data_IF_469644674300
#
_entry.id   IF_469644674300
#
_cell.length_a   1.000
_cell.length_b   1.000
_cell.length_c   1.000
_cell.angle_alpha   90.00
_cell.angle_beta   90.00
_cell.angle_gamma   90.00
#
_symmetry.space_group_name_H-M   'P 1'
#
loop_
_entity.id
_entity.type
_entity.pdbx_description
1 polymer ?
#
# COMPACT_ATOMS: atom_id res chain seq x y z
N UNK A 1 -45.65 7.22 -48.21
CA UNK A 1 -45.39 5.79 -48.83
C UNK A 1 -43.84 5.51 -48.30
N UNK A 2 -43.33 5.39 -47.23
CA UNK A 2 -43.48 3.65 -46.46
C UNK A 2 -41.90 3.39 -46.86
N UNK A 3 -40.87 3.54 -46.09
CA UNK A 3 -40.70 2.22 -45.26
C UNK A 3 -39.81 1.20 -46.38
N UNK A 4 -38.61 0.58 -45.84
CA UNK A 4 -38.19 0.17 -44.34
C UNK A 4 -36.44 -0.15 -44.65
N UNK A 5 -35.08 0.25 -44.09
CA UNK A 5 -35.08 -0.92 -42.35
C UNK A 5 -34.27 -2.25 -43.00
N UNK A 6 -33.37 -2.51 -42.27
CA UNK A 6 -32.25 -2.02 -41.14
C UNK A 6 -31.05 -3.32 -41.55
N UNK A 7 -30.26 -2.99 -41.72
CA UNK A 7 -29.23 -3.81 -40.46
C UNK A 7 -28.24 -3.17 -39.45
N UNK A 8 -28.25 -3.21 -38.55
CA UNK A 8 -27.07 -2.98 -37.15
C UNK A 8 -26.36 -3.55 -37.18
N UNK A 9 -25.59 -2.78 -36.23
CA UNK A 9 -24.55 -3.76 -35.39
C UNK A 9 -23.29 -4.93 -36.07
N UNK A 10 -22.02 -4.33 -35.72
CA UNK A 10 -21.33 -4.98 -34.12
C UNK A 10 -19.87 -4.78 -34.17
N UNK A 11 -19.72 -4.34 -32.85
CA UNK A 11 -17.92 -4.81 -32.65
C UNK A 11 -16.95 -4.49 -33.95
N UNK A 12 -15.98 -3.47 -33.82
CA UNK A 12 -14.46 -3.58 -33.27
C UNK A 12 -13.68 -2.83 -32.11
N UNK A 13 -14.35 -3.20 -31.05
CA UNK A 13 -13.81 -2.85 -29.75
C UNK A 13 -12.09 -3.54 -30.14
N UNK A 14 -11.51 -2.54 -30.25
CA UNK A 14 -9.87 -2.56 -30.47
C UNK A 14 -9.83 -3.38 -29.04
N UNK A 15 -9.17 -5.24 -29.02
CA UNK A 15 -9.15 -5.57 -27.91
C UNK A 15 -8.28 -5.52 -26.86
N UNK A 16 -7.26 -4.66 -27.10
CA UNK A 16 -6.49 -3.77 -26.29
C UNK A 16 -7.20 -2.63 -25.78
N UNK A 17 -8.09 -1.76 -25.86
CA UNK A 17 -8.43 -0.82 -25.50
C UNK A 17 -9.59 -1.07 -24.79
N UNK A 18 -10.35 -2.64 -24.91
CA UNK A 18 -11.52 -3.01 -24.32
C UNK A 18 -10.95 -3.60 -22.75
N UNK A 19 -9.40 -4.10 -22.94
CA UNK A 19 -8.56 -5.03 -21.77
C UNK A 19 -7.86 -3.85 -21.31
N UNK A 20 -7.63 -2.92 -21.56
CA UNK A 20 -7.05 -1.43 -20.81
C UNK A 20 -8.15 -0.21 -20.30
N UNK A 21 -9.20 -0.62 -20.41
CA UNK A 21 -10.62 0.59 -20.06
C UNK A 21 -10.77 -0.79 -18.77
N UNK A 22 -10.99 -1.84 -19.40
CA UNK A 22 -11.49 -3.26 -17.76
C UNK A 22 -10.60 -3.11 -16.63
N UNK A 23 -9.07 -2.97 -17.28
CA UNK A 23 -8.52 -3.97 -16.45
C UNK A 23 -6.95 -2.92 -15.79
N UNK A 24 -6.52 -2.03 -17.06
CA UNK A 24 -5.62 -1.66 -17.21
C UNK A 24 -5.52 -0.44 -16.17
N UNK A 25 -4.43 0.17 -16.13
CA UNK A 25 -3.70 1.92 -15.41
C UNK A 25 -4.36 2.97 -15.96
N UNK A 26 -4.89 3.82 -15.20
CA UNK A 26 -5.51 4.90 -15.66
C UNK A 26 -5.20 5.83 -17.26
N UNK A 27 -3.87 5.87 -16.86
CA UNK A 27 -2.86 6.34 -18.12
C UNK A 27 -2.47 5.58 -19.25
N UNK A 28 -2.87 3.93 -19.34
CA UNK A 28 -2.94 3.26 -20.46
C UNK A 28 -3.96 3.38 -21.04
N UNK A 29 -4.89 3.67 -20.52
CA UNK A 29 -6.72 3.15 -20.71
C UNK A 29 -6.98 4.51 -21.37
N UNK A 30 -6.50 5.80 -20.51
CA UNK A 30 -7.01 7.11 -21.29
C UNK A 30 -6.36 7.33 -22.73
N UNK A 31 -4.44 7.05 -22.84
CA UNK A 31 -3.76 7.22 -24.01
C UNK A 31 -4.60 5.94 -24.89
N UNK A 32 -5.17 4.85 -24.69
CA UNK A 32 -5.18 4.10 -25.46
C UNK A 32 -6.58 4.78 -25.89
N UNK A 33 -7.76 5.06 -25.55
CA UNK A 33 -8.76 5.75 -25.98
C UNK A 33 -9.07 7.62 -26.86
N UNK A 34 -7.56 7.80 -26.44
CA UNK A 34 -7.30 9.12 -27.10
C UNK A 34 -6.92 8.57 -28.34
N UNK A 35 -5.79 7.98 -28.69
CA UNK A 35 -5.49 7.16 -29.65
C UNK A 35 -6.31 6.61 -30.80
N UNK A 36 -7.43 5.72 -30.30
CA UNK A 36 -8.83 5.32 -30.69
C UNK A 36 -9.82 6.26 -31.54
N UNK A 37 -9.62 7.81 -30.91
CA UNK A 37 -10.39 8.29 -31.18
C UNK A 37 -9.95 9.37 -32.18
N UNK A 38 -8.11 9.55 -32.07
CA UNK A 38 -7.72 10.34 -33.51
C UNK A 38 -7.56 11.69 -32.75
N UNK A 39 -7.78 11.95 -31.63
CA UNK A 39 -7.94 13.37 -31.14
C UNK A 39 -6.34 13.66 -30.52
N UNK A 40 -6.34 15.12 -31.20
CA UNK A 40 -4.99 15.49 -30.29
C UNK A 40 -5.05 16.34 -29.11
N UNK A 41 -4.89 16.64 -27.99
CA UNK A 41 -4.76 17.10 -27.10
C UNK A 41 -5.00 18.43 -26.63
N UNK A 42 -4.88 19.48 -27.47
CA UNK A 42 -5.68 20.99 -27.64
C UNK A 42 -7.27 20.82 -28.01
N UNK A 43 -7.44 20.09 -29.05
CA UNK A 43 -8.14 19.55 -29.56
C UNK A 43 -9.63 19.02 -28.00
N UNK A 44 -8.96 18.27 -27.09
CA UNK A 44 -9.45 17.44 -25.68
C UNK A 44 -9.80 18.91 -25.15
N UNK A 45 -8.60 19.84 -24.98
CA UNK A 45 -8.80 20.93 -23.67
C UNK A 45 -9.58 21.83 -24.46
N UNK A 46 -9.76 21.69 -25.88
CA UNK A 46 -11.08 22.82 -26.46
C UNK A 46 -12.55 22.23 -26.08
N UNK A 47 -12.56 21.07 -26.48
CA UNK A 47 -14.06 20.49 -25.77
C UNK A 47 -14.64 20.51 -24.68
N UNK A 48 -13.15 20.38 -23.39
CA UNK A 48 -13.50 20.51 -22.26
C UNK A 48 -13.64 21.62 -21.67
N UNK A 49 -12.89 22.91 -22.26
CA UNK A 49 -13.49 24.23 -22.24
C UNK A 49 -14.89 24.75 -22.64
N UNK A 50 -15.46 23.96 -23.70
CA UNK A 50 -16.83 24.20 -23.71
C UNK A 50 -17.53 23.47 -23.19
N UNK A 51 -17.09 23.37 -21.98
CA UNK A 51 -17.97 22.31 -21.07
C UNK A 51 -17.77 23.16 -19.46
N UNK A 52 -17.12 24.13 -19.24
CA UNK A 52 -16.96 24.96 -18.21
C UNK A 52 -15.38 24.09 -17.99
N UNK A 53 -15.58 23.30 -18.01
CA UNK A 53 -14.01 22.13 -17.61
C UNK A 53 -12.62 22.62 -18.05
N UNK A 54 -11.95 23.77 -16.92
CA UNK A 54 -10.84 24.33 -17.48
C UNK A 54 -9.80 23.13 -16.95
N UNK A 55 -9.13 22.64 -18.06
CA UNK A 55 -7.89 21.47 -17.81
C UNK A 55 -6.48 22.07 -18.85
N UNK A 56 -5.77 22.40 -18.43
CA UNK A 56 -4.22 22.70 -19.27
C UNK A 56 -4.21 21.28 -20.24
N UNK A 57 -2.88 21.67 -21.41
CA UNK A 57 -2.89 20.58 -22.27
C UNK A 57 -1.56 20.05 -21.57
N UNK A 58 -1.07 20.70 -20.85
CA UNK A 58 0.02 19.79 -19.63
C UNK A 58 -0.28 18.67 -19.17
N UNK A 59 -1.60 19.19 -18.22
CA UNK A 59 -2.54 18.40 -17.43
C UNK A 59 -2.51 16.83 -17.92
N UNK A 60 -3.16 17.15 -19.07
CA UNK A 60 -4.09 16.18 -19.85
C UNK A 60 -2.44 14.88 -20.00
N UNK A 61 -1.18 15.70 -21.11
CA UNK A 61 -0.06 14.79 -20.83
C UNK A 61 0.21 14.32 -19.83
N UNK A 62 0.06 14.56 -18.55
CA UNK A 62 0.62 14.28 -17.52
C UNK A 62 -0.10 12.75 -17.08
N UNK A 63 -1.74 12.90 -17.15
CA UNK A 63 -2.10 12.08 -17.52
C UNK A 63 -2.33 10.66 -18.60
N UNK A 64 -1.99 11.13 -19.47
CA UNK A 64 -1.52 9.85 -20.68
C UNK A 64 0.09 9.23 -20.15
N UNK A 65 0.66 10.55 -19.51
CA UNK A 65 2.20 9.84 -19.05
C UNK A 65 1.91 9.30 -17.88
N UNK A 66 0.83 9.14 -16.94
CA UNK A 66 1.03 8.60 -15.70
C UNK A 66 1.74 9.52 -14.48
N UNK A 67 2.06 10.78 -14.37
CA UNK A 67 2.71 11.46 -13.80
C UNK A 67 1.78 12.01 -13.05
N UNK A 68 0.83 12.51 -12.84
CA UNK A 68 -0.10 12.88 -12.17
C UNK A 68 -1.46 12.25 -12.93
N UNK A 69 -2.69 12.34 -11.76
CA UNK A 69 -4.06 11.97 -11.78
C UNK A 69 -4.99 12.83 -11.56
N UNK A 70 -5.92 12.86 -12.30
CA UNK A 70 -7.18 13.81 -11.40
C UNK A 70 -7.73 13.28 -10.49
N UNK A 71 -7.93 14.22 -9.39
CA UNK A 71 -7.95 13.74 -8.16
C UNK A 71 -8.91 14.75 -7.72
N UNK A 72 -9.18 15.94 -8.18
CA UNK A 72 -10.10 17.04 -7.78
C UNK A 72 -11.73 16.85 -8.20
N UNK A 73 -12.64 17.36 -7.41
CA UNK A 73 -13.62 17.38 -8.48
C UNK A 73 -14.12 17.53 -9.67
N UNK A 74 -13.77 18.85 -10.02
CA UNK A 74 -13.59 19.20 -11.50
C UNK A 74 -12.73 19.01 -12.51
N UNK A 75 -11.94 18.16 -11.70
CA UNK A 75 -10.67 17.14 -12.79
C UNK A 75 -11.72 15.68 -13.03
N UNK A 76 -12.35 15.32 -12.21
CA UNK A 76 -12.85 13.75 -12.08
C UNK A 76 -14.41 13.70 -12.98
N UNK A 77 -14.66 15.42 -12.84
CA UNK A 77 -16.12 16.17 -14.17
C UNK A 77 -14.94 15.92 -15.63
N UNK A 78 -14.05 16.30 -15.46
CA UNK A 78 -13.74 16.25 -16.74
C UNK A 78 -13.02 15.65 -16.98
N UNK A 79 -13.10 13.89 -16.48
CA UNK A 79 -12.70 12.71 -16.59
C UNK A 79 -14.27 12.08 -17.58
N UNK A 80 -15.62 12.77 -16.56
CA UNK A 80 -16.14 12.02 -17.18
C UNK A 80 -16.87 12.69 -18.48
N UNK A 81 -16.47 13.71 -18.72
CA UNK A 81 -16.42 14.25 -19.64
C UNK A 81 -15.57 13.89 -20.85
N UNK A 82 -14.56 13.72 -20.53
CA UNK A 82 -13.19 12.72 -21.59
C UNK A 82 -14.17 11.22 -22.31
N UNK A 83 -14.90 10.57 -21.20
CA UNK A 83 -15.21 9.59 -21.39
C UNK A 83 -16.65 10.12 -22.65
N UNK A 84 -17.19 10.83 -22.83
CA UNK A 84 -18.18 11.14 -23.95
C UNK A 84 -17.09 11.61 -24.98
N UNK A 85 -16.39 12.45 -24.74
CA UNK A 85 -15.73 12.84 -25.60
C UNK A 85 -15.19 11.95 -26.76
N UNK A 86 -14.46 10.65 -25.81
CA UNK A 86 -13.64 9.97 -26.54
C UNK A 86 -14.74 8.55 -27.17
N UNK A 87 -16.03 8.62 -26.71
CA UNK A 87 -16.81 8.00 -26.90
C UNK A 87 -16.61 6.20 -26.70
N UNK A 88 -15.78 6.34 -24.95
CA UNK A 88 -15.99 5.08 -24.50
C UNK A 88 -17.14 4.62 -23.34
N UNK A 89 -17.28 3.48 -22.90
CA UNK A 89 -18.28 3.22 -22.16
C UNK A 89 -18.19 4.03 -20.64
N UNK A 90 -19.31 5.15 -20.14
CA UNK A 90 -19.55 5.90 -19.18
C UNK A 90 -19.34 4.91 -17.86
N UNK A 91 -18.04 5.72 -17.09
CA UNK A 91 -17.73 5.34 -16.25
C UNK A 91 -16.27 4.24 -15.65
N UNK A 92 -15.67 4.29 -17.52
CA UNK A 92 -15.20 3.08 -17.80
C UNK A 92 -13.68 4.12 -16.95
N UNK A 93 -13.27 4.99 -17.44
CA UNK A 93 -11.85 5.93 -17.14
C UNK A 93 -12.29 6.47 -15.99
N UNK A 94 -12.89 6.59 -15.13
CA UNK A 94 -13.58 6.94 -13.87
C UNK A 94 -13.16 5.68 -12.84
N UNK A 95 -13.82 4.48 -13.50
CA UNK A 95 -13.20 3.11 -12.43
C UNK A 95 -12.24 2.72 -12.33
N UNK A 96 -10.87 3.36 -13.31
CA UNK A 96 -9.60 3.46 -13.04
C UNK A 96 -8.96 4.33 -12.60
N UNK A 97 -9.66 5.62 -11.67
CA UNK A 97 -9.10 6.47 -11.14
C UNK A 97 -9.12 5.67 -9.24
N UNK A 98 -9.92 4.93 -9.45
CA UNK A 98 -9.82 4.33 -7.77
C UNK A 98 -10.50 5.19 -6.41
N UNK A 99 -10.55 4.69 -5.68
CA UNK A 99 -11.72 5.83 -4.75
C UNK A 99 -10.71 6.52 -4.08
N UNK A 100 -11.31 7.93 -4.27
CA UNK A 100 -11.13 8.83 -3.74
C UNK A 100 -9.69 9.14 -2.78
N UNK A 101 -8.90 9.50 -3.36
CA UNK A 101 -7.63 9.59 -2.18
C UNK A 101 -8.05 11.01 -1.32
N UNK A 102 -7.93 10.72 0.13
CA UNK A 102 -9.03 11.55 1.22
C UNK A 102 -7.67 12.63 1.58
N UNK A 103 -7.69 13.82 1.00
CA UNK A 103 -6.59 14.58 2.16
C UNK A 103 -7.03 16.26 2.31
N UNK A 104 -7.70 16.07 3.91
CA UNK A 104 -8.37 17.16 4.23
C UNK A 104 -9.46 16.70 5.80
N UNK A 105 -9.46 17.56 6.10
CA UNK A 105 -9.69 17.28 8.02
C UNK A 105 -11.30 17.46 7.98
N UNK A 106 -11.62 16.38 8.21
CA UNK A 106 -13.57 15.90 8.98
C UNK A 106 -14.33 15.17 7.76
N UNK A 107 -14.17 14.36 7.86
CA UNK A 107 -15.24 13.30 7.85
C UNK A 107 -14.45 11.89 7.87
N UNK A 108 -14.36 10.53 8.42
CA UNK A 108 -15.31 9.84 8.89
C UNK A 108 -14.55 9.59 10.85
N UNK A 109 -15.74 9.45 11.44
CA UNK A 109 -15.44 8.67 12.62
C UNK A 109 -15.69 7.24 11.95
N UNK A 110 -15.19 6.73 10.72
CA UNK A 110 -15.23 5.32 10.90
C UNK A 110 -14.89 5.01 12.07
N UNK A 111 -15.18 3.73 12.88
CA UNK A 111 -15.03 3.68 14.54
C UNK A 111 -13.96 2.79 14.01
N UNK A 112 -12.74 3.21 14.22
CA UNK A 112 -11.52 3.19 14.15
C UNK A 112 -11.59 1.58 14.94
N UNK A 113 -11.51 0.83 13.65
CA UNK A 113 -11.44 -0.56 14.48
C UNK A 113 -9.88 -0.44 15.63
N UNK A 114 -10.49 -1.00 17.03
CA UNK A 114 -9.02 -0.84 17.68
C UNK A 114 -7.97 -1.82 16.94
N UNK A 115 -7.15 -1.21 17.17
CA UNK A 115 -5.33 -1.90 16.78
C UNK A 115 -5.34 -3.12 16.75
N UNK A 116 -5.72 -3.81 18.09
CA UNK A 116 -5.88 -5.14 18.08
C UNK A 116 -6.83 -6.36 17.79
N UNK A 117 -8.01 -5.50 17.06
CA UNK A 117 -8.52 -6.14 16.22
C UNK A 117 -8.51 -6.23 15.01
N UNK A 118 -7.69 -5.65 14.16
CA UNK A 118 -6.94 -5.96 12.74
C UNK A 118 -5.53 -6.67 12.49
N UNK A 119 -4.65 -6.54 13.72
CA UNK A 119 -3.15 -7.23 13.49
C UNK A 119 -3.24 -8.43 14.74
N UNK A 120 -4.74 -8.77 15.29
CA UNK A 120 -4.52 -9.90 16.14
C UNK A 120 -3.85 -9.78 17.09
N UNK A 121 -3.74 -11.25 17.93
CA UNK A 121 -2.85 -11.27 19.39
C UNK A 121 -3.70 -11.14 20.71
N UNK A 122 -5.02 -11.13 20.16
CA UNK A 122 -5.96 -11.85 21.37
C UNK A 122 -5.59 -10.64 22.56
N UNK A 123 -5.16 -11.64 24.10
CA UNK A 123 -4.67 -11.10 25.16
C UNK A 123 -3.91 -10.73 25.24
N UNK A 124 -2.62 -11.46 25.12
CA UNK A 124 -1.56 -11.08 24.56
C UNK A 124 -1.29 -9.67 24.12
N UNK A 125 -1.80 -9.17 22.85
CA UNK A 125 -1.50 -7.43 22.69
C UNK A 125 -1.86 -6.66 23.36
N UNK A 126 -3.39 -7.02 24.23
CA UNK A 126 -3.80 -6.01 25.22
C UNK A 126 -2.71 -5.74 26.32
N UNK A 127 -2.89 -7.24 26.85
CA UNK A 127 -1.84 -7.09 28.08
C UNK A 127 -0.75 -6.37 27.95
N UNK A 128 0.53 -6.45 26.51
CA UNK A 128 1.28 -5.82 25.86
C UNK A 128 0.88 -3.85 25.81
N UNK A 129 -0.16 -3.82 25.51
CA UNK A 129 -0.33 -2.35 25.41
C UNK A 129 -1.19 -1.97 26.81
N UNK A 130 -1.43 -2.61 27.57
CA UNK A 130 -1.75 -2.34 28.88
C UNK A 130 0.10 -1.96 30.03
N UNK A 131 0.75 -2.46 29.30
CA UNK A 131 2.07 -2.28 29.61
C UNK A 131 3.07 -0.62 29.48
N UNK A 132 2.25 -1.08 27.77
CA UNK A 132 2.72 0.75 26.80
C UNK A 132 1.62 1.13 26.44
N UNK A 133 0.64 1.83 26.79
CA UNK A 133 -0.36 2.88 26.56
C UNK A 133 -0.62 3.37 25.60
N UNK A 134 1.17 3.62 25.09
CA UNK A 134 1.69 4.79 23.76
C UNK A 134 1.41 4.02 22.40
N UNK A 135 0.93 2.64 22.86
CA UNK A 135 0.74 1.71 21.84
C UNK A 135 -0.66 1.89 21.03
N UNK A 136 -1.58 2.35 21.54
CA UNK A 136 -2.77 2.40 21.80
C UNK A 136 -3.66 3.72 20.77
N UNK A 137 -2.56 4.85 20.94
CA UNK A 137 -2.78 6.17 20.16
C UNK A 137 -1.87 6.05 19.11
N UNK A 138 -3.01 6.73 18.02
CA UNK A 138 -2.69 6.70 16.66
C UNK A 138 -2.17 8.25 16.43
N UNK A 139 -0.99 8.80 17.08
CA UNK A 139 -0.17 9.86 16.87
C UNK A 139 0.50 9.91 15.33
N UNK A 140 0.60 8.93 15.00
CA UNK A 140 1.15 9.27 13.24
C UNK A 140 0.27 8.70 11.94
N UNK A 141 0.94 9.37 11.23
CA UNK A 141 0.41 9.06 9.92
C UNK A 141 1.47 8.76 9.33
N UNK A 142 1.97 7.25 8.62
CA UNK A 142 2.63 6.61 7.89
C UNK A 142 2.49 6.90 6.75
N UNK A 143 3.62 7.99 6.32
CA UNK A 143 3.85 8.26 4.76
C UNK A 143 4.34 7.35 3.63
N UNK A 144 5.58 6.59 4.22
CA UNK A 144 6.27 5.76 3.61
C UNK A 144 6.88 4.84 4.59
N UNK A 145 6.20 3.55 4.08
CA UNK A 145 7.45 2.23 5.12
C UNK A 145 7.31 1.25 4.17
N UNK A 146 9.01 1.23 4.18
CA UNK A 146 10.28 0.38 3.51
C UNK A 146 10.45 -0.74 3.89
N UNK A 147 10.41 -2.16 3.99
CA UNK A 147 11.07 -3.08 4.69
C UNK A 147 11.83 -4.50 3.65
N UNK A 148 12.77 -4.23 4.38
CA UNK A 148 13.74 -5.56 3.41
C UNK A 148 14.08 -6.77 4.54
N UNK A 149 12.88 -7.94 4.22
CA UNK A 149 13.19 -9.03 5.53
C UNK A 149 14.34 -10.22 4.61
N UNK A 150 14.56 -10.37 5.26
CA UNK A 150 15.90 -11.61 4.88
C UNK A 150 15.42 -13.04 5.28
N UNK A 151 15.54 -14.13 4.48
CA UNK A 151 15.44 -15.69 4.57
C UNK A 151 16.65 -16.04 4.79
N UNK A 152 16.79 -16.58 6.49
CA UNK A 152 18.56 -17.63 6.15
C UNK A 152 18.71 -18.82 5.16
N UNK A 153 19.90 -19.75 5.46
CA UNK A 153 19.72 -20.86 4.83
C UNK A 153 18.80 -21.98 5.35
N UNK A 154 18.33 -21.88 6.56
CA UNK A 154 17.69 -22.89 6.99
C UNK A 154 15.91 -22.38 6.61
N UNK A 155 15.50 -21.15 5.91
CA UNK A 155 14.51 -21.31 5.81
C UNK A 155 13.75 -19.81 6.51
N UNK A 156 14.26 -19.66 7.65
CA UNK A 156 14.01 -19.23 9.19
C UNK A 156 13.72 -17.74 8.80
N UNK A 157 12.95 -16.55 9.08
CA UNK A 157 13.23 -15.28 9.42
C UNK A 157 14.83 -14.76 9.94
N UNK A 158 15.10 -14.01 9.12
CA UNK A 158 16.55 -13.80 9.86
C UNK A 158 15.98 -12.25 10.48
N UNK A 159 15.24 -11.37 10.17
CA UNK A 159 15.41 -10.28 11.13
C UNK A 159 14.95 -9.08 9.51
N UNK A 160 14.96 -7.74 9.61
CA UNK A 160 14.21 -6.94 8.49
C UNK A 160 14.60 -5.91 8.51
N UNK A 161 14.97 -4.76 8.01
CA UNK A 161 15.30 -4.00 7.75
C UNK A 161 13.94 -2.70 7.80
N UNK A 162 13.90 -1.64 8.71
CA UNK A 162 12.75 -0.84 8.58
C UNK A 162 13.50 0.62 7.85
N UNK A 163 12.73 0.97 7.13
CA UNK A 163 12.86 2.73 6.64
C UNK A 163 11.70 3.03 6.81
N UNK A 164 10.93 4.59 7.53
CA UNK A 164 9.93 4.94 7.74
C UNK A 164 9.94 6.38 7.86
N UNK A 165 8.91 7.09 6.67
CA UNK A 165 9.07 8.69 6.92
C UNK A 165 7.36 8.33 7.72
N UNK A 166 7.43 9.35 8.48
CA UNK A 166 6.33 9.37 9.64
C UNK A 166 6.11 10.89 9.81
N UNK A 167 4.39 11.03 9.65
CA UNK A 167 4.03 12.93 9.93
C UNK A 167 2.70 12.83 11.32
N UNK A 168 3.30 13.42 11.99
CA UNK A 168 3.18 13.94 13.28
C UNK A 168 1.59 14.55 13.07
N UNK A 169 0.18 13.66 14.00
CA UNK A 169 -0.98 14.00 14.09
C UNK A 169 -1.17 15.10 14.97
N UNK A 170 -0.85 15.57 15.88
CA UNK A 170 -0.94 16.43 16.82
C UNK A 170 1.08 16.96 17.78
N UNK A 171 1.13 17.79 18.17
CA UNK A 171 2.10 18.59 18.60
C UNK A 171 2.38 17.29 20.00
N UNK A 172 3.88 17.67 20.11
CA UNK A 172 4.82 16.93 21.15
C UNK A 172 4.81 15.44 21.15
N UNK A 173 4.46 14.86 20.05
CA UNK A 173 5.10 13.45 19.44
C UNK A 173 6.78 12.83 19.36
N UNK A 174 6.88 12.51 20.14
CA UNK A 174 8.55 11.72 20.35
C UNK A 174 8.92 10.92 19.81
N UNK A 175 8.34 9.66 19.80
CA UNK A 175 8.15 8.39 19.09
C UNK A 175 6.90 7.72 18.65
N UNK A 176 7.97 6.43 17.87
CA UNK A 176 6.76 5.51 17.19
C UNK A 176 7.22 4.43 18.34
N UNK A 177 5.70 3.56 18.14
CA UNK A 177 5.84 2.28 18.69
C UNK A 177 5.67 1.43 18.03
N UNK A 178 6.89 0.41 17.68
CA UNK A 178 6.83 -0.83 16.52
C UNK A 178 6.33 -1.96 17.65
N UNK A 179 5.56 -2.86 16.57
CA UNK A 179 5.29 -3.95 17.05
C UNK A 179 6.23 -4.88 16.26
N UNK A 180 6.61 -6.39 17.31
CA UNK A 180 7.15 -6.96 16.18
C UNK A 180 6.34 -8.60 16.49
N UNK A 181 6.13 -8.90 15.68
CA UNK A 181 5.64 -10.63 16.41
C UNK A 181 6.30 -11.25 15.42
N UNK A 182 6.77 -12.57 16.02
CA UNK A 182 7.21 -13.82 15.58
C UNK A 182 6.94 -15.23 15.63
N UNK A 183 7.45 -15.47 14.56
CA UNK A 183 7.05 -16.88 13.76
C UNK A 183 6.65 -17.67 14.81
N UNK A 184 6.35 -19.14 14.23
CA UNK A 184 6.10 -20.59 15.46
C UNK A 184 7.69 -20.65 15.93
N UNK A 185 7.50 -20.97 17.18
CA UNK A 185 9.13 -21.60 17.53
C UNK A 185 9.79 -20.09 17.75
N UNK A 186 9.28 -18.91 17.55
CA UNK A 186 10.65 -17.35 17.79
C UNK A 186 10.58 -17.46 19.60
N UNK A 187 12.26 -17.38 19.77
CA UNK A 187 12.44 -17.23 20.93
C UNK A 187 12.48 -15.40 20.87
N UNK A 188 11.60 -15.51 21.59
CA UNK A 188 10.95 -13.66 22.26
C UNK A 188 12.38 -12.95 22.60
N UNK A 189 13.57 -13.41 23.49
CA UNK A 189 14.28 -13.05 24.25
C UNK A 189 15.31 -13.17 23.26
N UNK A 190 15.35 -14.02 22.41
CA UNK A 190 16.88 -13.60 21.68
C UNK A 190 16.89 -12.46 20.50
N UNK A 191 15.25 -11.57 20.50
CA UNK A 191 15.16 -10.91 19.05
C UNK A 191 15.65 -9.36 19.66
N UNK A 192 16.37 -8.74 18.83
CA UNK A 192 17.02 -7.41 19.01
C UNK A 192 16.02 -6.25 18.26
N UNK A 193 16.10 -5.86 19.10
CA UNK A 193 15.96 -3.81 17.94
C UNK A 193 16.71 -3.06 18.12
N UNK A 194 17.34 -2.71 17.13
CA UNK A 194 18.47 -1.90 16.84
C UNK A 194 18.32 -0.45 15.87
N UNK A 195 18.62 0.24 16.47
CA UNK A 195 18.48 1.51 15.99
C UNK A 195 19.52 2.06 15.10
N UNK A 196 19.27 2.54 13.68
CA UNK A 196 19.85 2.70 12.60
C UNK A 196 20.67 3.86 12.59
N UNK A 197 18.95 5.04 11.72
CA UNK A 197 19.49 6.44 11.45
C UNK A 197 18.37 6.92 12.12
N UNK A 198 18.55 8.61 12.55
CA UNK A 198 17.34 9.41 13.36
C UNK A 198 16.75 9.13 14.36
N UNK A 199 16.76 8.03 14.88
CA UNK A 199 16.35 7.34 15.91
C UNK A 199 17.15 6.64 17.42
N UNK A 200 16.88 6.02 18.36
CA UNK A 200 17.16 5.90 19.61
C UNK A 200 15.85 4.73 19.94
N UNK A 201 16.56 3.36 20.47
CA UNK A 201 15.22 2.05 21.00
C UNK A 201 15.45 2.97 22.44
N UNK A 202 14.52 2.64 22.86
CA UNK A 202 13.60 3.28 24.35
C UNK A 202 13.37 1.79 24.67
N UNK A 203 12.00 1.95 25.51
CA UNK A 203 11.85 0.76 25.96
C UNK A 203 11.50 -0.44 25.45
N UNK A 204 11.77 -1.63 25.61
CA UNK A 204 11.00 -2.73 24.49
C UNK A 204 10.38 -3.79 25.81
N UNK A 205 8.80 -3.72 25.60
CA UNK A 205 8.10 -4.64 26.27
C UNK A 205 7.92 -5.87 25.78
N UNK A 206 8.51 -7.23 26.28
CA UNK A 206 8.20 -8.38 25.54
C UNK A 206 7.34 -9.17 25.83
N UNK A 207 6.23 -10.15 25.30
CA UNK A 207 5.28 -10.87 26.33
C UNK A 207 5.76 -11.80 26.70
N UNK A 208 5.42 -12.23 28.42
CA UNK A 208 5.82 -13.63 28.59
C UNK A 208 5.78 -14.92 28.34
N UNK A 209 4.78 -14.78 27.46
CA UNK A 209 4.31 -16.63 26.95
C UNK A 209 4.38 -16.35 25.15
N UNK A 210 3.62 -15.58 24.72
CA UNK A 210 3.38 -15.26 23.21
C UNK A 210 5.19 -14.44 22.28
N UNK A 211 5.26 -14.44 21.26
CA UNK A 211 6.02 -14.24 20.57
C UNK A 211 6.44 -13.22 20.25
N UNK A 212 5.73 -12.21 21.00
CA UNK A 212 5.16 -10.63 20.85
C UNK A 212 6.56 -9.98 21.37
N UNK A 213 6.60 -8.41 21.10
CA UNK A 213 7.14 -7.66 21.40
C UNK A 213 6.33 -6.10 21.32
N UNK A 214 6.52 -5.02 21.74
CA UNK A 214 6.54 -3.70 21.52
C UNK A 214 7.55 -2.96 22.13
N UNK A 215 8.48 -2.30 21.19
CA UNK A 215 9.31 -1.25 20.99
C UNK A 215 9.15 0.24 20.81
N UNK A 216 9.69 1.24 21.72
CA UNK A 216 10.01 2.60 21.45
C UNK A 216 10.75 2.87 20.56
N UNK A 217 11.03 3.78 19.61
CA UNK A 217 11.82 4.21 18.36
C UNK A 217 11.47 5.57 18.51
N UNK A 218 12.46 6.60 19.60
CA UNK A 218 12.19 7.35 20.16
C UNK A 218 13.40 8.55 18.63
N UNK A 219 12.57 9.56 18.45
CA UNK A 219 13.15 10.60 17.70
C UNK A 219 14.35 11.38 17.84
N UNK A 220 14.42 11.55 19.10
CA UNK A 220 15.63 12.35 19.89
C UNK A 220 15.00 13.89 19.78
N UNK A 221 14.02 14.26 19.22
CA UNK A 221 13.09 15.31 19.47
C UNK A 221 11.91 15.09 19.82
N UNK A 222 10.92 16.49 19.67
CA UNK A 222 9.00 16.11 20.00
C UNK A 222 8.86 16.96 18.77
N UNK A 223 8.25 16.31 17.63
CA UNK A 223 7.18 16.98 16.74
C UNK A 223 6.09 17.55 16.75
N UNK A 224 6.01 18.44 15.78
CA UNK A 224 4.73 19.72 15.61
C UNK A 224 3.84 19.16 14.86
N UNK A 225 2.52 19.67 15.33
CA UNK A 225 1.31 18.57 14.30
C UNK A 225 1.87 18.83 12.70
N UNK A 226 1.57 17.72 11.96
CA UNK A 226 2.31 18.14 10.48
C UNK A 226 3.53 18.01 9.82
N UNK A 227 4.47 18.11 11.28
CA UNK A 227 6.48 17.67 10.85
C UNK A 227 6.07 16.44 10.31
N UNK A 228 7.12 16.16 9.64
CA UNK A 228 7.54 14.71 9.09
C UNK A 228 9.27 14.36 9.87
N UNK A 229 9.35 13.24 10.31
CA UNK A 229 10.17 12.78 10.51
C UNK A 229 10.64 11.35 10.08
N UNK A 230 12.00 11.09 9.33
CA UNK A 230 12.51 9.83 8.81
C UNK A 230 13.42 8.73 9.78
N UNK A 231 12.92 7.86 9.96
CA UNK A 231 13.68 6.60 11.23
C UNK A 231 14.14 4.99 10.16
N UNK A 232 14.77 4.93 10.61
CA UNK A 232 15.49 3.55 10.14
C UNK A 232 16.04 2.65 11.72
N UNK A 233 15.43 1.37 11.72
CA UNK A 233 15.97 0.68 12.63
C UNK A 233 15.78 -0.56 12.18
N UNK A 234 16.36 -1.23 12.73
CA UNK A 234 16.43 -3.03 12.20
C UNK A 234 15.68 -3.97 13.81
N UNK A 235 14.97 -5.02 13.36
CA UNK A 235 14.65 -6.01 13.70
C UNK A 235 15.49 -7.25 13.13
N UNK A 236 16.11 -8.26 14.30
CA UNK A 236 16.98 -9.43 14.32
C UNK A 236 16.05 -10.39 15.19
N UNK A 237 15.94 -11.06 14.69
CA UNK A 237 15.35 -12.79 14.59
C UNK A 237 16.48 -14.04 13.92
N UNK A 238 15.87 -14.85 13.95
CA UNK A 238 16.32 -15.82 13.49
C UNK A 238 16.47 -17.28 14.35
N UNK A 239 15.59 -17.57 15.34
CA UNK A 239 15.35 -18.79 16.58
C UNK A 239 14.30 -19.37 15.70
N UNK A 240 13.41 -18.67 14.90
CA UNK A 240 11.62 -19.01 14.52
C UNK A 240 11.89 -20.62 13.67
N UNK A 241 11.08 -21.57 13.68
CA UNK A 241 10.76 -22.37 12.64
C UNK A 241 10.90 -22.13 11.01
N UNK A 242 10.93 -22.42 9.91
CA UNK A 242 11.29 -22.31 8.58
C UNK A 242 9.99 -21.65 8.05
N UNK A 243 10.02 -20.36 8.03
CA UNK A 243 9.11 -19.44 7.24
C UNK A 243 8.86 -19.69 6.08
N UNK A 244 7.15 -20.04 5.95
CA UNK A 244 6.40 -19.58 4.76
C UNK A 244 6.33 -18.86 4.16
N UNK A 245 6.06 -17.48 4.85
CA UNK A 245 5.81 -16.03 4.19
C UNK A 245 6.46 -15.06 4.99
N UNK A 246 6.52 -13.63 4.35
CA UNK A 246 6.43 -12.53 5.69
C UNK A 246 5.02 -11.36 5.37
N UNK A 247 4.62 -10.63 6.33
CA UNK A 247 3.61 -10.02 6.33
C UNK A 247 3.72 -8.86 7.11
N UNK A 248 3.44 -7.69 6.99
CA UNK A 248 3.42 -6.70 7.53
C UNK A 248 2.32 -6.25 7.76
N UNK A 249 1.73 -6.23 9.35
CA UNK A 249 0.06 -5.79 9.73
C UNK A 249 0.24 -4.30 9.45
N UNK A 250 -1.03 -3.80 9.55
CA UNK A 250 -1.49 -2.47 9.17
C UNK A 250 -2.32 -1.75 10.41
N UNK A 251 -1.93 -1.14 11.24
CA UNK A 251 -3.38 -0.91 12.16
C UNK A 251 -4.10 0.43 11.48
N UNK A 252 -3.48 0.76 10.93
CA UNK A 252 -3.95 2.17 10.16
C UNK A 252 -3.46 2.68 8.50
N UNK A 253 -4.28 3.24 8.00
CA UNK A 253 -3.75 3.71 6.51
C UNK A 253 -2.12 4.08 6.37
N UNK A 254 -1.17 3.28 5.44
CA UNK A 254 0.00 3.94 5.15
C UNK A 254 -0.17 4.36 3.43
N UNK A 255 0.37 5.66 3.19
CA UNK A 255 0.52 6.21 1.80
C UNK A 255 0.99 5.67 0.62
N UNK A 256 2.42 4.84 1.39
CA UNK A 256 3.12 4.23 0.31
C UNK A 256 3.70 2.99 1.22
N UNK A 257 3.55 1.57 1.05
CA UNK A 257 4.84 0.68 1.33
C UNK A 257 5.10 -0.35 0.11
N UNK A 258 5.98 -0.45 0.67
CA UNK A 258 6.91 -1.25 -0.18
C UNK A 258 8.05 -2.72 0.62
N UNK A 259 7.50 -3.94 0.07
CA UNK A 259 8.72 -4.80 0.75
C UNK A 259 9.53 -5.41 -0.01
N UNK A 260 10.39 -5.95 0.45
CA UNK A 260 11.50 -7.04 -0.70
C UNK A 260 11.76 -7.82 0.64
N UNK A 261 11.57 -9.74 0.24
CA UNK A 261 12.30 -10.16 0.79
C UNK A 261 13.44 -11.04 0.07
N UNK A 262 14.68 -11.01 0.56
CA UNK A 262 15.82 -11.31 0.07
C UNK A 262 16.23 -13.14 0.50
N UNK A 263 16.17 -14.07 -0.22
CA UNK A 263 16.63 -15.55 0.11
C UNK A 263 17.76 -15.44 0.15
N UNK A 264 18.60 -16.42 0.92
CA UNK A 264 19.83 -17.13 0.54
C UNK A 264 20.09 -18.02 -0.43
N UNK A 265 21.50 -18.13 -0.93
CA UNK A 265 21.31 -18.58 -2.48
C UNK A 265 21.10 -19.54 -2.06
N UNK A 266 21.64 -20.62 -0.85
CA UNK A 266 21.42 -22.27 -0.62
C UNK A 266 19.94 -22.53 -0.74
N UNK A 267 18.93 -21.78 -0.09
CA UNK A 267 17.96 -22.49 -0.07
C UNK A 267 16.57 -21.02 -0.64
N UNK A 268 16.24 -21.64 -2.22
CA UNK A 268 15.60 -20.99 -2.80
C UNK A 268 14.26 -21.53 -2.95
N UNK A 269 12.84 -20.90 -3.23
CA UNK A 269 11.31 -21.62 -3.21
C UNK A 269 11.21 -21.48 -4.46
N UNK A 270 10.51 -22.65 -4.28
CA UNK A 270 9.96 -23.41 -6.10
C UNK A 270 8.60 -22.28 -6.58
N UNK A 271 8.11 -21.60 -5.47
CA UNK A 271 7.46 -20.73 -5.99
C UNK A 271 7.15 -19.46 -5.01
N UNK A 272 6.54 -18.11 -5.07
CA UNK A 272 6.72 -17.19 -4.62
C UNK A 272 5.10 -16.18 -5.02
N UNK A 273 4.53 -15.62 -4.48
CA UNK A 273 3.45 -15.16 -4.37
C UNK A 273 3.17 -13.97 -3.38
N UNK A 274 2.15 -12.88 -3.58
CA UNK A 274 1.67 -12.14 -3.17
C UNK A 274 0.35 -12.13 -2.24
N UNK A 275 0.35 -12.47 -1.03
CA UNK A 275 -1.01 -12.30 -0.50
C UNK A 275 -1.51 -10.73 0.45
N UNK A 276 -2.53 -10.81 0.69
CA UNK A 276 -3.12 -10.02 1.41
C UNK A 276 -4.41 -10.79 2.75
N UNK A 277 -4.67 -10.21 3.64
CA UNK A 277 -4.84 -10.57 4.60
C UNK A 277 -6.00 -9.47 5.09
N UNK A 278 -7.75 -9.16 5.21
CA UNK A 278 -8.01 -8.14 6.26
C UNK A 278 -7.84 -8.25 7.62
N UNK A 279 -7.33 -9.32 8.45
CA UNK A 279 -7.35 -9.81 9.28
C UNK A 279 -6.07 -10.49 9.40
N UNK A 280 -5.05 -10.20 10.86
CA UNK A 280 -4.16 -11.40 10.57
C UNK A 280 -4.49 -12.77 11.15
N UNK A 281 -6.11 -13.44 11.84
CA UNK A 281 -6.50 -14.09 12.21
C UNK A 281 -7.60 -14.75 11.01
N UNK A 282 -7.49 -13.81 10.07
CA UNK A 282 -8.19 -14.44 8.48
C UNK A 282 -6.96 -15.67 7.65
N UNK A 283 -8.22 -16.37 7.14
CA UNK A 283 -6.80 -17.01 6.06
C UNK A 283 -6.02 -15.93 4.65
N UNK A 284 -4.93 -16.38 4.75
CA UNK A 284 -4.07 -15.74 3.42
C UNK A 284 -5.06 -16.21 2.05
N UNK A 285 -4.93 -14.48 1.33
CA UNK A 285 -5.62 -14.55 0.15
C UNK A 285 -4.23 -14.35 -0.38
N UNK A 286 -4.47 -15.07 -1.67
CA UNK A 286 -3.20 -15.48 -2.60
C UNK A 286 -3.47 -14.20 -3.34
N UNK A 287 -2.93 -13.14 -3.95
CA UNK A 287 -3.07 -12.40 -4.88
C UNK A 287 -2.52 -12.41 -6.31
N UNK A 288 -1.18 -13.38 -6.69
CA UNK A 288 -1.04 -13.05 -7.60
C UNK A 288 0.60 -13.88 -7.88
N UNK A 289 1.01 -14.32 -8.34
CA UNK A 289 2.76 -15.12 -8.26
C UNK A 289 3.74 -13.62 -8.47
N UNK A 290 4.71 -13.77 -7.83
CA UNK A 290 5.95 -13.12 -8.43
C UNK A 290 7.04 -13.60 -8.64
N UNK A 291 7.58 -13.29 -9.72
CA UNK A 291 9.20 -13.77 -9.90
C UNK A 291 10.18 -13.33 -9.10
N UNK A 292 11.78 -14.11 -8.53
CA UNK A 292 12.50 -13.76 -8.06
C UNK A 292 13.59 -13.02 -9.09
N UNK A 293 13.89 -11.94 -8.45
CA UNK A 293 15.06 -11.41 -9.52
C UNK A 293 16.28 -11.85 -9.64
N UNK A 294 17.06 -11.68 -10.05
CA UNK A 294 19.05 -12.17 -10.18
C UNK A 294 19.12 -11.68 -8.91
N UNK A 295 19.03 -10.90 -8.21
CA UNK A 295 19.35 -10.86 -6.74
C UNK A 295 19.09 -11.16 -5.68
N UNK A 296 18.42 -12.20 -6.06
CA UNK A 296 17.25 -13.08 -5.08
C UNK A 296 16.35 -12.44 -3.88
N UNK A 297 15.68 -11.58 -4.81
CA UNK A 297 14.71 -10.75 -3.65
C UNK A 297 13.70 -11.08 -4.67
N UNK A 298 12.44 -11.04 -3.81
CA UNK A 298 11.20 -10.70 -4.44
C UNK A 298 10.59 -9.36 -3.81
N UNK A 299 9.68 -8.59 -4.54
CA UNK A 299 9.46 -7.52 -4.60
C UNK A 299 7.81 -7.15 -4.49
N UNK A 300 7.37 -6.73 -3.50
CA UNK A 300 5.93 -5.69 -3.35
C UNK A 300 5.89 -4.50 -3.34
N UNK A 301 5.26 -3.61 -3.94
CA UNK A 301 4.51 -2.17 -3.51
C UNK A 301 3.26 -1.64 -3.99
N UNK A 302 3.00 -0.93 -2.73
CA UNK A 302 1.66 -0.88 -2.91
C UNK A 302 1.28 0.88 -2.47
N UNK A 303 0.79 1.02 -2.82
CA UNK A 303 0.08 2.82 -2.57
C UNK A 303 -1.47 2.72 -1.52
N UNK A 304 -2.15 3.64 -0.79
CA UNK A 304 -3.04 3.73 0.06
C UNK A 304 -3.37 2.06 0.05
N UNK A 305 -2.57 1.53 1.44
CA UNK A 305 -2.73 0.46 1.71
C UNK A 305 -3.64 0.72 3.06
N UNK A 306 -4.54 0.08 2.74
CA UNK A 306 -5.97 0.28 4.35
C UNK A 306 -5.38 -0.92 5.52
N UNK A 307 -5.73 -0.78 6.72
CA UNK A 307 -6.04 -2.12 7.54
C UNK A 307 -5.92 -3.13 7.22
N UNK A 308 -5.00 -4.17 7.35
CA UNK A 308 -5.34 -5.21 6.97
C UNK A 308 -3.62 -5.81 7.32
N UNK A 309 -3.30 -6.86 6.51
CA UNK A 309 -1.69 -7.33 6.11
C UNK A 309 -1.98 -7.26 5.39
N UNK A 310 -1.01 -7.35 4.92
CA UNK A 310 -0.25 -7.80 3.03
C UNK A 310 1.49 -8.03 3.23
N UNK A 311 2.16 -8.99 2.50
CA UNK A 311 3.52 -9.74 2.69
C UNK A 311 3.56 -10.34 1.40
N UNK A 312 4.73 -11.15 1.20
CA UNK A 312 5.23 -12.13 0.12
C UNK A 312 5.29 -13.56 0.94
N UNK A 313 4.82 -14.45 0.24
CA UNK A 313 4.66 -16.06 0.74
C UNK A 313 5.37 -17.04 -0.29
N UNK A 314 5.85 -18.22 -0.14
CA UNK A 314 6.50 -18.78 -0.48
C UNK A 314 5.96 -20.35 -0.27
N UNK A 315 7.01 -21.32 -1.29
CA UNK A 315 6.78 -23.06 -1.20
C UNK A 315 7.69 -23.16 -1.64
N UNK A 316 8.64 -23.79 -0.51
CA UNK A 316 9.94 -24.27 -0.61
C UNK A 316 10.05 -25.61 -1.26
#
# INVERSE_FOLDING_TARGET
MATNSVDSDNAGSDPTLATALARGPFHVALRAAINARGLGLDRLRHRLLARDLQVSTTSLSYWQHGRTRPEHPKSIEAVAALEEILNVPPGSLRGLLGPRRARGPRSLRVKQRRPETVIGGGNAMRELCDRMPLAREHQLDIVTQQVTATIDKLGRDAGHDVSMLVRARRDGVDRHIALFRGDPGCDIDAVRVIAYRDCMIGQIVRHPTEPMLLAEVLFGTTLAQGDNHLIEFEVIDGTSEPATCYGQGFRYPVEHYTLQVRFDPDLLPQRVFRFAQSRLDTDLQETGDITLNNWLTAQLSHSQVEPGALGIGWQW
#
